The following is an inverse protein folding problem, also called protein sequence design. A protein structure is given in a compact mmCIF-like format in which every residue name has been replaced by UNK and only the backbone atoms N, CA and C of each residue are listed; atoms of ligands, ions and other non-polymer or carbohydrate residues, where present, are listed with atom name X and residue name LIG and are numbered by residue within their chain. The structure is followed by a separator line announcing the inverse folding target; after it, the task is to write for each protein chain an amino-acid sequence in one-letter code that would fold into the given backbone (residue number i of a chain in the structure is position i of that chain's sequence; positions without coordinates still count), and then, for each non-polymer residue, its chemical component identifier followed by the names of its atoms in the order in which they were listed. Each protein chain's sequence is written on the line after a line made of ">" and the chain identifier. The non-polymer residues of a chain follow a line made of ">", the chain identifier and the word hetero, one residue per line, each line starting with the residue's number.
data_IF_246733436622
#
_entry.id   IF_246733436622
#
_cell.length_a   1.000
_cell.length_b   1.000
_cell.length_c   1.000
_cell.angle_alpha   90.00
_cell.angle_beta   90.00
_cell.angle_gamma   90.00
#
_symmetry.space_group_name_H-M   'P 1'
#
loop_
_entity.id
_entity.type
_entity.pdbx_description
1 polymer ?
#
# COMPACT_ATOMS: atom_id res chain seq x y z
N UNK A 1 -45.94 -2.95 4.51
CA UNK A 1 -44.45 -1.99 5.00
C UNK A 1 -43.96 -2.77 4.38
N UNK A 2 -43.26 -1.56 3.37
CA UNK A 2 -42.62 -1.19 2.42
C UNK A 2 -40.54 -1.30 2.77
N UNK A 3 -39.78 -2.27 2.75
CA UNK A 3 -38.42 -2.24 3.16
C UNK A 3 -37.79 -2.25 1.66
N UNK A 4 -37.79 -1.39 0.79
CA UNK A 4 -37.25 -1.02 -0.13
C UNK A 4 -36.23 0.50 -0.43
N UNK A 5 -34.99 0.63 0.42
CA UNK A 5 -34.79 2.21 0.06
C UNK A 5 -33.43 1.55 0.16
N UNK A 6 -33.01 0.74 -0.70
CA UNK A 6 -31.64 0.88 -1.49
C UNK A 6 -31.54 1.80 -2.22
N UNK A 7 -30.96 2.83 -1.71
CA UNK A 7 -30.73 4.21 -3.27
C UNK A 7 -29.83 3.32 -4.81
N UNK A 8 -30.13 3.49 -5.66
CA UNK A 8 -29.24 3.58 -6.63
C UNK A 8 -28.29 4.83 -6.62
N UNK A 9 -27.01 4.22 -6.23
CA UNK A 9 -26.65 5.90 -6.73
C UNK A 9 -26.29 6.15 -8.39
N UNK A 10 -26.19 7.14 -8.85
CA UNK A 10 -26.43 8.01 -10.16
C UNK A 10 -24.97 7.74 -10.94
N UNK A 11 -24.74 6.98 -12.39
CA UNK A 11 -23.66 6.54 -12.81
C UNK A 11 -22.74 7.98 -12.77
N UNK A 12 -22.84 8.95 -12.17
CA UNK A 12 -22.37 10.61 -12.41
C UNK A 12 -21.88 9.99 -10.83
N UNK A 13 -22.28 9.56 -9.76
CA UNK A 13 -22.06 9.86 -8.32
C UNK A 13 -21.01 8.85 -8.11
N UNK A 14 -20.87 7.58 -9.05
CA UNK A 14 -20.24 6.27 -9.19
C UNK A 14 -18.84 7.30 -10.00
N UNK A 15 -18.93 7.52 -10.81
CA UNK A 15 -17.98 8.33 -11.70
C UNK A 15 -17.15 9.04 -10.61
N UNK A 16 -17.87 9.72 -10.21
CA UNK A 16 -17.56 10.92 -9.22
C UNK A 16 -16.30 10.29 -7.96
N UNK A 17 -17.07 9.29 -7.52
CA UNK A 17 -16.21 8.42 -6.60
C UNK A 17 -15.12 7.59 -7.38
N UNK A 18 -15.27 6.93 -8.55
CA UNK A 18 -13.79 6.91 -9.45
C UNK A 18 -13.49 7.83 -9.61
N UNK A 19 -13.50 9.51 -9.80
CA UNK A 19 -12.74 10.68 -10.39
C UNK A 19 -11.47 10.63 -8.90
N UNK A 20 -12.61 10.66 -7.71
CA UNK A 20 -12.23 10.75 -6.15
C UNK A 20 -11.14 9.16 -5.83
N UNK A 21 -11.00 8.31 -6.97
CA UNK A 21 -10.23 7.32 -7.17
C UNK A 21 -8.85 7.89 -8.07
N UNK A 22 -8.70 9.33 -7.79
CA UNK A 22 -7.60 9.54 -8.89
C UNK A 22 -6.86 8.48 -9.03
N UNK A 23 -6.60 8.42 -10.47
CA UNK A 23 -5.34 7.05 -10.82
C UNK A 23 -4.19 6.88 -9.82
N UNK A 24 -4.51 6.00 -8.65
CA UNK A 24 -2.73 6.26 -7.99
C UNK A 24 -2.58 5.30 -8.81
N UNK A 25 -0.68 5.95 -9.24
CA UNK A 25 0.24 5.11 -9.50
C UNK A 25 0.68 3.87 -8.31
N UNK A 26 0.20 2.59 -8.52
CA UNK A 26 -0.07 1.96 -7.56
C UNK A 26 0.77 0.48 -8.74
N UNK A 27 2.19 0.65 -8.07
CA UNK A 27 3.56 -0.27 -8.57
C UNK A 27 3.57 -1.11 -7.53
N UNK A 28 3.29 -2.15 -8.04
CA UNK A 28 3.57 -3.86 -7.11
C UNK A 28 5.38 -3.90 -7.21
N UNK A 29 5.33 -4.46 -6.37
CA UNK A 29 7.33 -5.05 -6.04
C UNK A 29 8.26 -5.14 -6.97
N UNK A 30 7.68 -5.44 -8.34
CA UNK A 30 8.56 -5.94 -9.45
C UNK A 30 8.74 -4.46 -9.74
N UNK A 31 8.08 -3.30 -10.00
CA UNK A 31 7.99 -1.63 -10.89
C UNK A 31 8.64 -1.21 -9.59
N UNK A 32 9.38 -1.40 -8.40
CA UNK A 32 10.03 -0.86 -7.37
C UNK A 32 11.15 -0.77 -7.94
N UNK A 33 12.30 0.74 -7.59
CA UNK A 33 13.74 0.31 -7.90
C UNK A 33 14.46 -0.99 -7.50
N UNK A 34 15.08 -1.36 -8.23
CA UNK A 34 15.76 -2.69 -7.88
C UNK A 34 16.64 -2.67 -6.56
N UNK A 35 17.17 -1.42 -6.11
CA UNK A 35 17.87 -1.67 -4.99
C UNK A 35 17.07 -1.97 -3.87
N UNK A 36 15.75 -0.98 -3.64
CA UNK A 36 14.49 -1.82 -3.21
C UNK A 36 14.07 -2.92 -2.70
N UNK A 37 13.81 -3.40 -4.14
CA UNK A 37 13.40 -5.13 -4.06
C UNK A 37 14.84 -5.75 -3.44
N UNK A 38 15.96 -5.85 -4.18
CA UNK A 38 17.18 -6.63 -3.15
C UNK A 38 17.33 -6.32 -2.01
N UNK A 39 17.01 -5.17 -1.40
CA UNK A 39 17.00 -4.98 0.30
C UNK A 39 15.50 -5.89 0.89
N UNK A 40 14.88 -5.53 0.73
CA UNK A 40 13.49 -6.23 0.60
C UNK A 40 13.59 -7.72 0.52
N UNK A 41 14.09 -8.37 -0.55
CA UNK A 41 14.60 -10.08 -0.50
C UNK A 41 15.34 -10.47 0.58
N UNK A 42 16.70 -9.68 0.64
CA UNK A 42 17.55 -9.64 1.91
C UNK A 42 17.19 -9.65 2.92
N UNK A 43 16.09 -8.44 3.53
CA UNK A 43 15.55 -8.43 4.65
C UNK A 43 14.86 -9.75 4.62
N UNK A 44 13.86 -10.21 3.71
CA UNK A 44 13.14 -11.51 4.37
C UNK A 44 13.79 -12.63 4.28
N UNK A 45 15.01 -13.25 3.45
CA UNK A 45 15.69 -14.19 3.44
C UNK A 45 16.07 -13.97 5.16
N UNK A 46 16.75 -13.15 5.58
CA UNK A 46 17.64 -13.21 6.79
C UNK A 46 16.58 -13.29 7.94
N UNK A 47 15.58 -13.39 7.63
CA UNK A 47 14.25 -14.05 8.80
C UNK A 47 13.88 -15.12 8.52
N UNK A 48 14.47 -15.75 7.33
CA UNK A 48 13.53 -17.02 7.04
C UNK A 48 12.47 -17.63 6.50
N UNK A 49 12.08 -16.11 5.58
CA UNK A 49 10.95 -15.78 5.24
C UNK A 49 11.10 -15.76 3.69
N UNK A 50 10.25 -15.81 2.61
CA UNK A 50 10.29 -15.72 0.88
C UNK A 50 9.28 -14.63 0.70
N UNK A 51 9.96 -13.47 -0.13
CA UNK A 51 9.01 -12.45 -1.03
C UNK A 51 7.65 -12.77 -1.57
N UNK A 52 7.38 -14.18 -1.92
CA UNK A 52 6.22 -14.66 -2.53
C UNK A 52 5.00 -14.99 -1.10
N UNK A 53 5.77 -14.99 0.17
CA UNK A 53 4.94 -14.27 1.49
C UNK A 53 3.95 -13.29 1.88
N UNK A 54 4.74 -12.60 0.77
CA UNK A 54 4.50 -10.59 0.97
C UNK A 54 3.33 -10.00 -0.35
N UNK A 55 2.24 -9.80 -0.43
CA UNK A 55 1.96 -8.55 -1.05
C UNK A 55 2.03 -6.59 -0.96
N UNK A 56 3.11 -6.75 -2.02
CA UNK A 56 3.88 -5.72 -1.64
C UNK A 56 3.63 -4.39 -3.11
N UNK A 57 3.26 -3.21 -2.26
CA UNK A 57 2.70 -1.99 -3.16
C UNK A 57 3.03 -0.94 -3.04
N UNK A 58 2.77 -0.08 -3.70
CA UNK A 58 2.85 1.41 -3.31
C UNK A 58 2.40 2.24 -3.60
N UNK A 59 1.34 3.50 -3.02
CA UNK A 59 0.65 4.20 -3.67
C UNK A 59 1.37 6.11 -3.66
N UNK A 60 1.26 6.79 -4.45
CA UNK A 60 1.22 8.17 -4.55
C UNK A 60 0.13 8.98 -3.76
N UNK A 61 0.07 9.39 -2.39
CA UNK A 61 -0.68 10.71 -1.70
C UNK A 61 -0.42 11.68 -2.24
N UNK A 62 -2.01 11.98 -2.89
CA UNK A 62 -1.80 13.84 -3.28
C UNK A 62 -2.44 14.74 -2.26
N UNK A 63 -2.17 15.61 -2.27
CA UNK A 63 -3.07 16.70 -1.09
C UNK A 63 -4.15 16.65 -1.70
N UNK A 64 -5.20 16.85 -0.59
CA UNK A 64 -6.66 16.44 -1.01
C UNK A 64 -6.71 18.03 -1.78
N UNK A 65 -7.71 17.95 -2.85
CA UNK A 65 -8.82 19.09 -3.26
C UNK A 65 -8.19 20.07 -4.12
N UNK A 66 -6.67 19.29 -4.66
CA UNK A 66 -5.82 20.61 -5.66
C UNK A 66 -5.17 21.43 -5.49
N UNK A 67 -4.52 21.31 -3.92
CA UNK A 67 -3.77 21.96 -3.10
C UNK A 67 -2.49 21.59 -3.30
N UNK A 68 -1.39 22.59 -3.79
CA UNK A 68 0.12 22.38 -4.01
C UNK A 68 0.32 22.17 -2.48
N UNK A 69 1.37 20.65 -2.91
CA UNK A 69 2.18 20.44 -1.52
C UNK A 69 3.05 18.98 -1.99
N UNK A 70 3.69 18.82 -0.92
CA UNK A 70 4.58 17.19 -1.69
C UNK A 70 3.55 15.94 -1.85
N UNK A 71 3.42 15.93 -2.74
CA UNK A 71 3.42 14.16 -3.13
C UNK A 71 3.90 12.80 -2.08
N UNK A 72 3.52 12.35 -0.93
CA UNK A 72 4.24 11.31 -0.26
C UNK A 72 3.81 9.76 -1.04
N UNK A 73 4.67 8.89 -0.67
CA UNK A 73 5.02 7.63 -1.36
C UNK A 73 4.55 6.40 0.05
N UNK A 74 3.35 5.81 0.12
CA UNK A 74 3.33 5.17 0.95
C UNK A 74 3.51 3.66 0.41
N UNK A 75 3.94 2.69 1.53
CA UNK A 75 3.98 1.55 0.81
C UNK A 75 3.46 0.28 1.83
N UNK A 76 2.48 -0.06 1.12
CA UNK A 76 1.83 -0.79 2.14
C UNK A 76 2.27 -2.34 1.70
N UNK A 77 1.91 -3.40 2.81
CA UNK A 77 2.75 -4.58 2.92
C UNK A 77 1.33 -5.67 3.83
N UNK A 78 0.84 -6.85 2.95
CA UNK A 78 0.37 -7.18 3.25
C UNK A 78 0.87 -9.29 3.67
N UNK A 79 0.64 -9.74 4.68
CA UNK A 79 0.84 -11.03 4.10
C UNK A 79 -0.12 -12.01 3.87
N UNK A 80 0.26 -12.48 3.16
CA UNK A 80 -0.54 -13.46 2.11
C UNK A 80 -1.34 -14.50 2.60
N UNK A 81 -2.70 -14.84 2.56
CA UNK A 81 -3.21 -15.69 3.14
C UNK A 81 -3.57 -15.06 4.81
N UNK A 82 -3.42 -13.90 5.62
CA UNK A 82 -3.47 -13.77 6.54
C UNK A 82 -3.87 -12.30 6.67
N UNK A 83 -4.84 -12.04 7.83
CA UNK A 83 -5.50 -10.03 7.85
C UNK A 83 -5.10 -9.27 7.95
N UNK A 84 -3.22 -9.48 8.22
CA UNK A 84 -2.20 -8.81 8.99
C UNK A 84 -1.80 -7.61 7.58
N UNK A 85 -1.95 -6.60 7.63
CA UNK A 85 -1.46 -5.57 6.85
C UNK A 85 -0.57 -4.54 7.53
N UNK A 86 0.30 -3.59 6.98
CA UNK A 86 1.19 -3.03 6.90
C UNK A 86 1.42 -1.41 6.25
N UNK A 87 0.89 -0.13 6.66
CA UNK A 87 1.74 0.82 5.56
C UNK A 87 2.88 1.42 6.38
N UNK A 88 3.41 1.85 5.06
CA UNK A 88 4.95 2.59 5.89
C UNK A 88 5.02 3.72 5.09
N UNK A 89 6.01 5.19 5.19
CA UNK A 89 6.11 5.99 4.46
C UNK A 89 7.52 5.47 3.69
N UNK A 90 7.10 5.49 2.83
CA UNK A 90 7.87 5.22 1.07
C UNK A 90 8.36 6.38 0.43
N UNK A 91 8.30 7.31 1.11
CA UNK A 91 9.01 8.71 0.90
C UNK A 91 10.53 8.98 0.30
N UNK A 92 10.87 10.15 -0.42
CA UNK A 92 12.26 10.42 -0.38
C UNK A 92 12.83 10.38 0.93
N UNK A 93 14.24 9.55 0.74
CA UNK A 93 15.32 9.28 2.44
C UNK A 93 14.60 8.18 3.29
N UNK A 94 13.22 7.77 3.14
CA UNK A 94 12.18 6.83 3.56
C UNK A 94 13.17 5.62 4.38
N UNK A 95 12.87 5.23 5.02
CA UNK A 95 13.36 3.89 5.83
C UNK A 95 12.27 2.32 5.92
N UNK A 96 11.38 2.53 4.90
CA UNK A 96 10.38 1.67 5.08
C UNK A 96 10.75 0.27 5.55
N UNK A 97 11.58 -0.47 4.55
CA UNK A 97 12.57 -1.75 4.73
C UNK A 97 12.85 -1.51 6.20
N UNK A 98 13.54 -0.74 7.13
CA UNK A 98 14.03 -0.83 7.98
C UNK A 98 12.92 -1.20 9.13
N UNK A 99 11.55 -0.51 9.03
CA UNK A 99 10.58 -0.54 9.78
C UNK A 99 10.30 -2.05 9.86
N UNK A 100 9.54 -2.28 8.45
CA UNK A 100 9.58 -3.98 8.14
C UNK A 100 10.09 -4.39 8.56
N UNK A 101 11.43 -4.47 8.52
CA UNK A 101 12.51 -5.44 9.24
C UNK A 101 12.04 -5.96 10.70
N UNK A 102 11.65 -4.62 11.96
CA UNK A 102 11.11 -4.03 12.89
C UNK A 102 10.15 -5.03 13.10
N UNK A 103 9.19 -4.70 12.38
CA UNK A 103 8.11 -5.43 12.22
C UNK A 103 8.07 -7.07 12.30
N UNK A 104 8.67 -7.46 11.68
CA UNK A 104 9.30 -9.01 11.89
C UNK A 104 9.64 -9.48 12.64
N UNK A 105 10.94 -8.69 13.61
CA UNK A 105 11.09 -8.97 14.37
C UNK A 105 10.58 -9.18 15.78
N UNK A 106 9.52 -8.08 15.72
CA UNK A 106 8.22 -7.74 16.44
C UNK A 106 7.65 -8.94 16.60
N UNK A 107 7.20 -9.24 15.52
CA UNK A 107 6.17 -10.99 15.19
C UNK A 107 4.96 -10.25 14.89
N UNK A 108 5.17 -8.82 14.09
CA UNK A 108 3.60 -8.47 13.55
C UNK A 108 3.24 -9.31 12.47
N UNK A 109 3.84 -9.76 11.68
CA UNK A 109 4.13 -10.70 10.56
C UNK A 109 3.85 -12.45 10.88
N UNK A 110 3.34 -12.29 12.34
CA UNK A 110 3.28 -14.63 12.34
C UNK A 110 1.75 -15.41 11.66
#
# INVERSE_FOLDING_TARGET
>A
MDLSKAGTFSQREIERRKETEGVMANHLLHEFRQDEQDDFAAVCKRHGRTVAEFEVRDEDQYPAGGAVGAIRREVTVALRGKDTVKLYDGGHVSHWIVDFENDLKAGVFN
#
